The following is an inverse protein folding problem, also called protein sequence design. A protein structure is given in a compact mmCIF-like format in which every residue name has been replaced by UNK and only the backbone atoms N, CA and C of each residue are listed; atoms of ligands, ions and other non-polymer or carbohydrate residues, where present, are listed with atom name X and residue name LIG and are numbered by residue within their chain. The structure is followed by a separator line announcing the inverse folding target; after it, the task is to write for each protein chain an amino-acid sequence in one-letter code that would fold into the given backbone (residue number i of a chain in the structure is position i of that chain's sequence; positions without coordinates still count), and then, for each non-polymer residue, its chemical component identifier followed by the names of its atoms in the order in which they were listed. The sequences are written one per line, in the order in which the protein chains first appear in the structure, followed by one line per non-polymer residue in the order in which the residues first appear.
data_IF_229424524409
#
_entry.id   IF_229424524409
#
_cell.length_a   1.000
_cell.length_b   1.000
_cell.length_c   1.000
_cell.angle_alpha   90.00
_cell.angle_beta   90.00
_cell.angle_gamma   90.00
#
_symmetry.space_group_name_H-M   'P 1'
#
loop_
_entity.id
_entity.type
_entity.pdbx_description
1 polymer ?
#
# COMPACT_ATOMS: atom_id res chain seq x y z
N UNK A 1 53.62 -18.41 -80.46
CA UNK A 1 53.86 -19.53 -79.47
C UNK A 1 53.62 -19.05 -78.04
N UNK A 2 52.29 -19.56 -77.72
CA UNK A 2 52.09 -20.74 -77.04
C UNK A 2 52.54 -20.54 -75.19
N UNK A 3 51.58 -20.28 -74.62
CA UNK A 3 50.09 -20.78 -73.99
C UNK A 3 49.56 -20.96 -72.75
N UNK A 4 48.31 -20.70 -73.12
CA UNK A 4 47.36 -21.31 -71.38
C UNK A 4 47.38 -20.25 -70.59
N UNK A 5 46.19 -19.50 -70.42
CA UNK A 5 45.69 -19.46 -68.63
C UNK A 5 44.83 -20.88 -68.44
N UNK A 6 44.98 -20.22 -67.17
CA UNK A 6 43.66 -20.60 -66.19
C UNK A 6 44.15 -19.92 -64.96
N UNK A 7 43.24 -19.17 -64.12
CA UNK A 7 42.07 -19.47 -63.69
C UNK A 7 41.50 -18.72 -62.32
N UNK A 8 40.66 -18.04 -62.42
CA UNK A 8 40.31 -16.75 -60.77
C UNK A 8 39.82 -17.87 -59.43
N UNK A 9 40.45 -17.44 -58.89
CA UNK A 9 39.78 -17.88 -57.44
C UNK A 9 40.19 -17.11 -56.42
N UNK A 10 39.75 -15.70 -56.32
CA UNK A 10 39.80 -15.07 -55.17
C UNK A 10 38.64 -15.46 -54.08
N UNK A 11 39.61 -16.15 -53.01
CA UNK A 11 39.26 -16.74 -51.98
C UNK A 11 38.78 -15.63 -50.84
N UNK A 12 37.69 -15.34 -51.22
CA UNK A 12 37.08 -13.98 -50.19
C UNK A 12 37.47 -14.83 -48.45
N UNK A 13 38.36 -14.10 -48.05
CA UNK A 13 38.75 -14.15 -46.22
C UNK A 13 37.42 -13.56 -45.27
N UNK A 14 36.32 -14.57 -45.73
CA UNK A 14 35.30 -13.98 -44.38
C UNK A 14 35.96 -13.33 -42.85
N UNK A 15 35.47 -12.07 -42.59
CA UNK A 15 36.09 -11.52 -41.42
C UNK A 15 35.99 -12.51 -39.99
N UNK A 16 36.75 -12.78 -39.72
CA UNK A 16 36.58 -13.67 -38.54
C UNK A 16 35.40 -12.86 -37.52
N UNK A 17 34.61 -13.19 -37.06
CA UNK A 17 34.10 -12.35 -36.26
C UNK A 17 34.37 -12.26 -34.55
N UNK A 18 34.57 -11.04 -34.24
CA UNK A 18 34.80 -10.63 -33.01
C UNK A 18 34.43 -12.03 -32.27
N UNK A 19 35.25 -12.39 -31.34
CA UNK A 19 34.42 -13.33 -30.07
C UNK A 19 34.72 -11.96 -29.16
N UNK A 20 33.61 -11.70 -28.39
CA UNK A 20 33.60 -10.91 -27.56
C UNK A 20 33.64 -11.65 -26.26
N UNK A 21 34.76 -11.93 -25.57
CA UNK A 21 34.89 -12.22 -24.10
C UNK A 21 33.93 -11.62 -23.17
N UNK A 22 32.75 -12.06 -22.82
CA UNK A 22 31.86 -11.76 -21.49
C UNK A 22 32.86 -11.68 -20.45
N UNK A 23 33.13 -10.92 -19.76
CA UNK A 23 34.68 -10.89 -18.38
C UNK A 23 34.37 -9.08 -17.81
N UNK A 24 33.21 -8.73 -17.67
CA UNK A 24 33.13 -7.49 -16.91
C UNK A 24 33.05 -8.14 -15.34
N UNK A 25 32.83 -9.06 -15.14
CA UNK A 25 32.70 -9.59 -13.78
C UNK A 25 34.14 -10.04 -13.26
N UNK A 26 34.82 -9.50 -11.74
CA UNK A 26 36.09 -9.95 -11.94
C UNK A 26 36.37 -11.61 -11.03
N UNK A 27 37.40 -12.12 -11.69
CA UNK A 27 36.79 -13.46 -11.09
C UNK A 27 36.15 -14.59 -11.78
N UNK A 28 35.43 -14.61 -12.69
CA UNK A 28 34.45 -15.05 -13.74
C UNK A 28 35.78 -15.97 -14.61
N UNK A 29 35.26 -16.97 -15.11
CA UNK A 29 35.92 -17.89 -16.32
C UNK A 29 35.90 -17.06 -17.41
N UNK A 30 36.57 -16.61 -18.58
CA UNK A 30 36.29 -16.29 -19.94
C UNK A 30 35.58 -16.89 -20.52
N UNK A 31 34.01 -17.21 -20.64
CA UNK A 31 33.36 -17.87 -21.33
C UNK A 31 33.02 -17.40 -22.82
N UNK A 32 33.08 -17.61 -24.18
CA UNK A 32 32.46 -17.07 -25.31
C UNK A 32 31.52 -16.83 -25.17
N UNK A 33 31.08 -15.57 -26.24
CA UNK A 33 29.25 -15.27 -25.96
C UNK A 33 29.21 -15.37 -27.78
N UNK A 34 28.13 -15.43 -28.38
CA UNK A 34 27.43 -15.26 -29.42
C UNK A 34 26.75 -14.74 -30.05
N UNK A 35 26.44 -13.44 -28.75
CA UNK A 35 25.64 -12.37 -28.64
C UNK A 35 26.57 -11.35 -29.48
N UNK A 36 25.24 -10.92 -30.62
CA UNK A 36 25.35 -9.87 -31.70
C UNK A 36 24.81 -8.58 -30.89
N UNK A 37 24.08 -8.57 -30.31
CA UNK A 37 23.52 -6.67 -29.81
C UNK A 37 24.61 -6.92 -28.20
N UNK A 38 24.64 -5.09 -28.35
CA UNK A 38 25.39 -5.17 -27.37
C UNK A 38 24.50 -4.63 -26.37
N UNK A 39 24.33 -5.06 -24.88
CA UNK A 39 23.63 -4.70 -23.78
C UNK A 39 24.20 -3.57 -23.19
N UNK A 40 23.53 -2.36 -23.40
CA UNK A 40 23.64 -0.85 -22.80
C UNK A 40 23.03 -1.29 -21.13
N UNK A 41 22.51 -1.66 -20.75
CA UNK A 41 22.18 -1.91 -19.32
C UNK A 41 22.35 -3.11 -18.47
N UNK A 42 23.56 -3.11 -17.39
CA UNK A 42 23.89 -4.43 -17.01
C UNK A 42 22.98 -5.13 -15.99
N UNK A 43 22.56 -6.44 -15.84
CA UNK A 43 21.80 -6.83 -14.89
C UNK A 43 21.81 -6.36 -13.15
N UNK A 44 20.97 -5.46 -13.31
CA UNK A 44 20.46 -4.96 -11.26
C UNK A 44 20.82 -6.24 -10.57
N UNK A 45 21.07 -5.66 -9.34
CA UNK A 45 21.58 -6.38 -8.06
C UNK A 45 19.88 -7.39 -8.00
N UNK A 46 19.94 -8.55 -7.82
CA UNK A 46 19.12 -9.33 -7.93
C UNK A 46 17.93 -9.29 -6.59
N UNK A 47 18.85 -9.32 -5.44
CA UNK A 47 18.44 -8.77 -4.10
C UNK A 47 17.71 -7.49 -3.61
N UNK A 48 18.37 -6.37 -4.73
CA UNK A 48 17.70 -5.09 -4.21
C UNK A 48 16.59 -5.24 -3.94
N UNK A 49 15.56 -5.46 -4.70
CA UNK A 49 13.88 -5.48 -3.95
C UNK A 49 13.83 -5.54 -2.95
N UNK A 50 14.40 -6.99 -2.13
CA UNK A 50 14.63 -7.32 -0.18
C UNK A 50 15.75 -6.15 0.21
N UNK A 51 16.40 -5.60 -0.49
CA UNK A 51 17.84 -5.16 0.56
C UNK A 51 17.22 -3.95 0.62
N UNK A 52 16.95 -3.27 -0.75
CA UNK A 52 16.52 -1.97 -0.26
C UNK A 52 14.84 -1.69 0.11
N UNK A 53 14.06 -2.24 0.12
CA UNK A 53 12.44 -2.33 0.70
C UNK A 53 12.75 -2.02 2.32
N UNK A 54 14.06 -2.99 2.85
CA UNK A 54 14.13 -3.12 4.57
C UNK A 54 14.90 -2.25 4.69
N UNK A 55 15.84 -1.85 3.56
CA UNK A 55 16.55 -0.62 4.07
C UNK A 55 16.22 0.41 4.13
N UNK A 56 15.20 1.39 3.68
CA UNK A 56 14.07 2.13 3.53
C UNK A 56 13.14 1.99 4.85
N UNK A 57 12.54 0.27 5.05
CA UNK A 57 11.74 0.37 6.84
C UNK A 57 12.43 1.07 7.97
N UNK A 58 13.62 0.18 7.95
CA UNK A 58 14.80 0.73 8.67
C UNK A 58 15.70 2.20 8.78
N UNK A 59 15.85 3.02 7.97
CA UNK A 59 16.22 4.02 7.49
C UNK A 59 17.79 3.85 7.20
N UNK A 60 18.57 2.71 6.74
CA UNK A 60 19.94 3.01 6.85
C UNK A 60 20.28 3.76 6.50
N UNK A 61 21.69 4.11 6.22
CA UNK A 61 22.81 5.05 5.85
C UNK A 61 22.62 5.15 4.60
N UNK A 62 22.48 3.55 3.85
CA UNK A 62 22.84 3.55 2.30
C UNK A 62 21.48 4.07 1.48
N UNK A 63 20.42 3.69 2.35
CA UNK A 63 19.14 4.36 2.00
C UNK A 63 19.02 6.14 1.93
N UNK A 64 19.92 6.28 3.20
CA UNK A 64 19.69 7.68 3.63
C UNK A 64 20.38 8.69 2.45
N UNK A 65 21.43 8.33 2.49
CA UNK A 65 22.56 8.42 1.42
C UNK A 65 21.83 8.58 -0.37
N UNK A 66 21.07 7.98 -0.86
CA UNK A 66 20.14 7.78 -2.11
C UNK A 66 19.55 8.81 -1.77
N UNK A 67 18.85 9.15 -0.91
CA UNK A 67 17.39 9.98 -0.76
C UNK A 67 18.40 11.45 -0.42
N UNK A 68 19.36 11.85 0.31
CA UNK A 68 19.86 12.32 1.08
C UNK A 68 19.36 14.26 -0.07
N UNK A 69 18.72 14.14 -1.01
CA UNK A 69 18.60 15.28 -2.13
C UNK A 69 17.06 15.72 -2.01
N UNK A 70 16.10 14.61 -1.26
CA UNK A 70 15.03 14.80 -1.29
C UNK A 70 14.05 15.58 0.03
N UNK A 71 13.72 16.54 0.02
CA UNK A 71 13.31 17.02 1.11
C UNK A 71 12.10 16.84 2.14
N UNK A 72 11.76 15.81 1.38
CA UNK A 72 10.32 14.96 1.78
C UNK A 72 10.38 13.36 2.33
N UNK A 73 11.95 13.09 2.14
CA UNK A 73 12.25 11.51 2.31
C UNK A 73 11.97 11.52 3.70
N UNK A 74 11.14 10.37 4.21
CA UNK A 74 11.69 9.16 5.47
C UNK A 74 11.40 8.49 5.63
N UNK A 75 12.11 7.28 6.61
CA UNK A 75 12.38 6.09 7.01
C UNK A 75 10.91 5.83 6.65
N UNK A 76 10.41 4.28 6.39
CA UNK A 76 9.17 3.61 6.58
C UNK A 76 8.92 3.37 8.68
N UNK A 77 9.88 3.18 9.35
CA UNK A 77 9.15 3.60 10.49
C UNK A 77 9.53 5.17 11.12
N UNK A 78 9.96 5.71 10.73
CA UNK A 78 9.72 7.26 10.98
C UNK A 78 8.38 7.89 10.14
N UNK A 79 7.81 7.22 9.01
CA UNK A 79 6.83 7.42 8.64
C UNK A 79 5.31 7.24 9.51
N UNK A 80 5.64 5.83 10.28
CA UNK A 80 3.86 4.90 10.83
C UNK A 80 4.49 5.54 12.09
N UNK A 81 5.82 6.13 12.95
CA UNK A 81 5.67 6.75 13.92
C UNK A 81 4.80 8.49 14.16
N UNK A 82 5.17 9.12 12.85
CA UNK A 82 4.55 10.23 12.29
C UNK A 82 2.75 9.88 12.86
N UNK A 83 2.47 8.82 11.84
CA UNK A 83 1.69 8.66 11.52
C UNK A 83 0.27 8.36 13.02
N UNK A 84 0.79 7.56 13.78
CA UNK A 84 0.16 6.96 15.35
C UNK A 84 0.33 8.64 16.11
N UNK A 85 1.36 9.59 15.97
CA UNK A 85 1.02 10.47 16.70
C UNK A 85 1.18 12.04 16.21
N UNK A 86 0.27 12.32 17.33
CA UNK A 86 0.18 12.43 18.94
C UNK A 86 -0.83 11.20 19.21
N UNK A 87 -0.92 10.57 19.75
CA UNK A 87 -1.96 9.79 20.79
C UNK A 87 -2.09 11.16 21.86
N UNK A 88 -3.68 11.27 21.63
CA UNK A 88 -4.38 11.72 22.80
C UNK A 88 -5.01 11.16 23.34
N UNK A 89 -5.53 11.63 24.58
CA UNK A 89 -6.79 11.74 25.54
C UNK A 89 -8.53 12.05 25.11
N UNK A 90 -8.91 11.44 25.45
CA UNK A 90 -10.18 12.33 24.95
C UNK A 90 -10.57 13.76 25.53
N UNK A 91 -10.11 14.43 26.76
CA UNK A 91 -9.96 15.11 27.13
C UNK A 91 -9.26 16.31 26.39
N UNK A 92 -8.35 15.92 25.11
CA UNK A 92 -6.89 16.42 24.65
C UNK A 92 -6.24 16.68 25.90
N UNK A 93 -6.32 16.83 27.28
CA UNK A 93 -5.45 17.37 28.30
C UNK A 93 -4.42 17.09 27.87
N UNK A 94 -3.94 15.06 27.98
CA UNK A 94 -3.00 14.66 27.71
C UNK A 94 -2.30 14.03 26.52
N UNK A 95 -0.71 14.38 25.75
CA UNK A 95 -0.59 13.67 24.36
C UNK A 95 0.59 13.24 24.56
N UNK A 96 0.94 12.01 24.09
CA UNK A 96 2.20 11.29 24.01
C UNK A 96 2.34 11.16 22.14
N UNK A 97 3.74 11.70 21.88
CA UNK A 97 4.59 11.66 20.92
C UNK A 97 5.17 11.08 20.32
N UNK A 98 5.76 10.02 19.47
CA UNK A 98 6.78 9.49 19.42
C UNK A 98 7.61 9.90 18.09
N UNK A 99 9.56 9.84 18.07
CA UNK A 99 10.08 10.39 17.35
C UNK A 99 11.54 9.36 17.45
N UNK A 100 12.23 9.67 16.28
CA UNK A 100 13.86 8.90 16.58
C UNK A 100 13.62 7.82 16.64
N UNK A 101 13.46 6.71 15.84
CA UNK A 101 13.45 5.88 16.38
C UNK A 101 15.13 5.66 15.35
N UNK A 102 15.62 4.32 16.45
CA UNK A 102 16.90 3.79 16.06
C UNK A 102 17.13 2.86 16.95
N UNK A 103 17.76 1.83 16.17
CA UNK A 103 18.24 0.58 16.28
C UNK A 103 20.15 0.60 17.42
N UNK A 104 19.75 -0.53 18.39
CA UNK A 104 21.39 -0.75 18.78
C UNK A 104 21.80 -1.75 18.04
N UNK A 105 23.19 -2.14 18.29
CA UNK A 105 23.73 -3.32 18.33
C UNK A 105 23.01 -4.36 18.01
N UNK A 106 23.48 -5.60 17.45
CA UNK A 106 22.72 -6.63 17.00
C UNK A 106 23.25 -7.59 18.21
N UNK A 107 22.88 -8.30 18.95
CA UNK A 107 22.17 -8.90 19.76
C UNK A 107 23.65 -10.35 19.89
N UNK A 108 23.40 -10.80 18.63
CA UNK A 108 24.52 -12.03 18.53
C UNK A 108 25.05 -11.50 16.68
N UNK A 109 25.95 -12.65 16.18
CA UNK A 109 26.05 -12.90 15.25
C UNK A 109 25.00 -14.08 14.11
N UNK A 110 25.02 -13.59 12.75
CA UNK A 110 24.24 -14.67 11.73
C UNK A 110 24.50 -15.97 12.32
N UNK A 111 25.63 -16.39 12.55
CA UNK A 111 26.04 -17.79 12.77
C UNK A 111 25.69 -18.07 14.39
N UNK A 112 25.83 -17.90 14.75
CA UNK A 112 25.67 -18.31 16.16
C UNK A 112 23.98 -18.27 17.01
N UNK A 113 23.73 -17.07 16.07
CA UNK A 113 22.00 -16.95 15.93
C UNK A 113 21.28 -18.73 15.46
N UNK A 114 22.11 -19.39 14.48
CA UNK A 114 21.64 -20.56 13.56
C UNK A 114 22.37 -21.42 14.21
N UNK A 115 23.22 -21.44 15.14
CA UNK A 115 23.73 -22.25 15.86
C UNK A 115 22.90 -22.76 17.37
N UNK A 116 22.80 -21.62 17.84
CA UNK A 116 21.47 -21.68 19.28
C UNK A 116 20.35 -21.55 19.32
N UNK A 117 19.68 -21.16 18.44
CA UNK A 117 17.97 -21.38 18.13
C UNK A 117 17.56 -20.19 18.38
N UNK A 118 18.37 -18.72 18.22
CA UNK A 118 18.06 -17.53 18.39
C UNK A 118 17.69 -16.86 17.35
N UNK A 119 17.06 -15.92 17.39
CA UNK A 119 16.45 -14.76 16.25
C UNK A 119 17.21 -13.58 15.86
N UNK A 120 18.19 -13.40 14.87
CA UNK A 120 18.67 -12.17 14.55
C UNK A 120 18.06 -10.95 14.40
N UNK A 121 18.44 -10.72 15.86
CA UNK A 121 17.54 -9.05 15.86
C UNK A 121 18.60 -7.94 16.47
N UNK A 122 17.91 -6.83 16.21
CA UNK A 122 18.38 -5.25 17.12
C UNK A 122 17.63 -5.13 17.85
N UNK A 123 17.87 -4.49 19.20
CA UNK A 123 16.84 -3.44 19.79
C UNK A 123 16.47 -2.11 19.28
N UNK A 124 14.96 -1.82 19.35
CA UNK A 124 14.63 -0.92 19.21
C UNK A 124 14.22 0.68 19.74
N UNK A 125 14.92 1.52 19.90
CA UNK A 125 14.50 2.07 20.77
C UNK A 125 13.71 3.38 19.98
N UNK A 126 13.08 4.09 20.65
CA UNK A 126 12.49 5.60 20.18
C UNK A 126 12.06 6.72 21.35
N UNK A 127 12.41 7.34 20.72
CA UNK A 127 12.25 9.16 21.78
C UNK A 127 10.43 9.18 22.07
N UNK A 128 10.01 8.96 23.43
CA UNK A 128 8.67 9.29 23.24
C UNK A 128 8.42 10.65 24.10
N UNK A 129 7.59 11.36 24.19
CA UNK A 129 7.78 12.93 24.84
C UNK A 129 6.06 12.46 25.05
N UNK A 130 5.85 12.37 26.31
CA UNK A 130 4.81 12.60 27.25
C UNK A 130 4.59 14.42 26.92
N UNK A 131 3.66 14.82 26.90
CA UNK A 131 2.96 16.57 26.79
C UNK A 131 1.55 16.81 27.91
N UNK A 132 1.64 17.25 29.15
CA UNK A 132 0.48 17.65 29.76
C UNK A 132 0.25 18.98 29.61
N UNK A 133 -1.05 19.02 28.58
CA UNK A 133 -1.39 20.41 27.81
C UNK A 133 -2.28 21.41 29.17
N UNK A 134 -2.32 20.61 30.47
CA UNK A 134 -2.96 21.68 31.42
C UNK A 134 -1.48 22.30 32.08
N UNK A 135 -0.67 22.10 32.57
CA UNK A 135 0.30 22.21 33.41
C UNK A 135 1.94 22.84 32.31
N UNK A 136 1.71 22.39 30.76
CA UNK A 136 2.69 22.68 30.05
C UNK A 136 3.91 21.89 30.10
N UNK A 137 4.16 20.96 31.14
CA UNK A 137 5.21 20.11 31.23
C UNK A 137 5.65 18.81 30.48
N UNK A 138 6.24 19.01 30.03
CA UNK A 138 7.04 17.83 28.58
C UNK A 138 7.62 17.17 29.27
N UNK A 139 7.82 15.72 29.02
CA UNK A 139 8.48 14.70 29.46
C UNK A 139 9.01 13.74 28.53
N UNK A 140 10.16 13.99 28.12
CA UNK A 140 10.84 13.64 26.88
C UNK A 140 11.58 11.96 27.54
N UNK A 141 11.52 10.74 27.51
CA UNK A 141 12.33 9.43 27.42
C UNK A 141 12.72 8.94 26.83
N UNK A 142 14.03 8.21 26.07
CA UNK A 142 13.96 6.89 25.64
C UNK A 142 13.28 5.63 26.06
N UNK A 143 12.07 4.97 25.14
CA UNK A 143 11.57 3.57 25.46
C UNK A 143 12.45 2.55 24.51
N UNK A 144 12.32 1.90 25.48
CA UNK A 144 12.82 0.02 24.68
C UNK A 144 11.23 -0.27 23.72
N UNK A 145 11.30 -0.53 22.47
CA UNK A 145 9.98 -0.68 22.02
C UNK A 145 9.98 -2.49 21.59
N UNK A 146 11.27 -2.65 21.53
CA UNK A 146 10.86 -4.47 21.78
C UNK A 146 12.62 -4.70 20.46
N UNK A 147 12.47 -6.26 20.20
CA UNK A 147 13.46 -6.75 19.74
C UNK A 147 13.04 -6.80 18.06
N UNK A 148 13.91 -5.79 17.33
CA UNK A 148 13.33 -6.32 16.11
C UNK A 148 14.30 -7.21 15.10
N UNK A 149 13.89 -7.94 14.09
CA UNK A 149 14.42 -8.94 13.18
C UNK A 149 15.03 -8.00 12.24
N UNK A 150 16.47 -8.62 11.61
CA UNK A 150 17.44 -7.72 11.05
C UNK A 150 17.34 -8.45 9.70
N UNK A 151 17.42 -8.23 8.52
CA UNK A 151 17.18 -8.18 7.57
C UNK A 151 19.25 -9.04 7.28
N UNK A 152 20.19 -10.14 6.88
CA UNK A 152 20.98 -10.68 6.42
C UNK A 152 21.44 -9.42 5.41
N UNK A 153 22.69 -9.97 5.01
CA UNK A 153 22.86 -9.45 3.64
C UNK A 153 22.63 -10.36 2.34
N UNK A 154 21.90 -11.60 2.72
CA UNK A 154 21.87 -12.41 1.81
C UNK A 154 19.46 -12.33 1.52
N UNK A 155 19.67 -11.43 2.05
CA UNK A 155 17.89 -10.51 1.77
C UNK A 155 16.71 -11.83 2.90
N UNK A 156 17.76 -12.36 3.57
CA UNK A 156 17.35 -13.25 4.31
C UNK A 156 17.19 -13.28 6.19
N UNK A 157 15.67 -13.63 6.76
CA UNK A 157 15.38 -13.47 8.05
C UNK A 157 16.33 -14.59 9.23
N UNK A 158 16.59 -14.89 10.02
CA UNK A 158 17.08 -15.71 10.88
C UNK A 158 15.77 -15.55 12.36
N UNK A 159 14.82 -16.44 12.18
CA UNK A 159 13.66 -16.70 12.97
C UNK A 159 13.66 -17.81 14.02
N UNK A 160 14.23 -17.80 15.13
CA UNK A 160 14.27 -19.07 16.55
C UNK A 160 15.37 -20.46 15.09
N UNK A 161 16.77 -19.48 14.92
CA UNK A 161 17.82 -20.17 14.75
C UNK A 161 17.44 -20.71 12.90
N UNK A 162 16.46 -20.48 12.43
CA UNK A 162 15.83 -21.20 10.90
C UNK A 162 16.13 -20.01 9.80
N UNK A 163 16.45 -19.75 8.73
CA UNK A 163 16.75 -18.95 7.62
C UNK A 163 15.17 -19.10 7.06
N UNK A 164 14.25 -17.57 6.81
CA UNK A 164 13.24 -17.68 6.47
C UNK A 164 13.46 -16.22 5.38
N UNK A 165 12.66 -16.39 4.60
CA UNK A 165 12.34 -15.68 3.44
C UNK A 165 10.85 -14.79 3.31
N UNK A 166 10.37 -13.30 3.24
CA UNK A 166 9.34 -12.74 3.26
C UNK A 166 9.13 -12.60 1.80
N UNK A 167 8.27 -13.38 1.17
CA UNK A 167 7.73 -12.94 -0.67
C UNK A 167 7.30 -11.78 -0.27
N UNK A 168 7.12 -11.35 -1.03
CA UNK A 168 6.44 -10.31 -1.63
C UNK A 168 5.09 -10.36 -2.40
N UNK A 169 4.16 -9.76 -1.81
CA UNK A 169 2.64 -10.22 -2.44
C UNK A 169 2.22 -9.37 -3.65
N UNK A 170 1.61 -9.85 -4.05
CA UNK A 170 0.44 -8.87 -5.03
C UNK A 170 -0.57 -8.86 -4.69
N UNK A 171 -0.86 -7.67 -4.38
CA UNK A 171 -2.27 -6.96 -4.26
C UNK A 171 -3.29 -6.01 -5.09
N UNK A 172 -4.07 -5.60 -5.09
CA UNK A 172 -4.41 -4.81 -5.63
C UNK A 172 -3.74 -3.57 -4.90
N UNK A 173 -4.32 -2.51 -5.61
CA UNK A 173 -3.84 -1.25 -5.33
C UNK A 173 -4.92 -0.30 -5.00
N UNK A 174 -4.68 0.09 -3.97
CA UNK A 174 -5.80 1.34 -3.20
C UNK A 174 -6.57 1.82 -4.46
N UNK A 175 -7.92 2.30 -4.64
CA UNK A 175 -8.34 3.50 -6.08
C UNK A 175 -9.59 3.08 -6.17
N UNK A 176 -10.41 3.17 -7.14
CA UNK A 176 -11.32 3.50 -7.42
C UNK A 176 -11.52 2.67 -9.20
N UNK A 177 -12.04 1.40 -8.81
CA UNK A 177 -12.15 0.34 -9.75
C UNK A 177 -13.62 0.29 -10.27
N UNK A 178 -13.70 0.51 -11.58
CA UNK A 178 -14.97 0.23 -12.48
C UNK A 178 -14.84 -1.46 -13.02
N UNK A 179 -16.49 -1.74 -13.04
CA UNK A 179 -16.64 -2.89 -13.58
C UNK A 179 -17.54 -2.79 -14.49
N UNK A 180 -17.93 -3.99 -15.38
CA UNK A 180 -19.23 -4.26 -15.83
C UNK A 180 -19.29 -5.68 -16.22
N UNK A 181 -20.44 -6.36 -15.52
CA UNK A 181 -20.70 -7.50 -15.88
C UNK A 181 -22.53 -8.19 -16.43
N UNK A 182 -22.50 -8.99 -17.00
CA UNK A 182 -23.47 -9.31 -17.45
C UNK A 182 -24.43 -10.34 -16.89
N UNK A 183 -25.63 -9.51 -16.44
CA UNK A 183 -26.56 -10.81 -15.54
C UNK A 183 -26.90 -11.50 -16.26
N UNK A 184 -26.77 -12.89 -16.31
CA UNK A 184 -27.56 -14.18 -16.98
C UNK A 184 -28.51 -14.68 -17.38
N UNK A 185 -29.72 -13.72 -16.55
CA UNK A 185 -31.45 -13.72 -16.54
C UNK A 185 -31.61 -12.73 -17.57
N UNK A 186 -31.66 -11.12 -17.24
CA UNK A 186 -32.14 -10.39 -17.51
C UNK A 186 -31.13 -9.91 -18.93
N UNK A 187 -30.50 -10.61 -19.61
CA UNK A 187 -29.11 -10.25 -20.54
C UNK A 187 -29.08 -8.78 -20.18
N UNK A 188 -28.42 -7.98 -18.80
CA UNK A 188 -28.74 -6.52 -19.04
C UNK A 188 -27.03 -6.33 -18.12
N UNK A 189 -26.54 -5.26 -18.80
CA UNK A 189 -25.13 -4.64 -17.81
C UNK A 189 -25.45 -4.60 -16.88
N UNK A 190 -24.63 -5.02 -15.55
CA UNK A 190 -24.19 -4.28 -14.30
C UNK A 190 -23.17 -3.71 -14.39
N UNK A 191 -23.35 -2.18 -13.93
CA UNK A 191 -21.81 -1.56 -13.70
C UNK A 191 -22.05 -1.69 -11.97
N UNK A 192 -20.71 -1.87 -12.06
CA UNK A 192 -20.01 -1.53 -10.64
C UNK A 192 -18.90 -0.73 -10.12
N UNK A 193 -19.16 0.37 -9.53
CA UNK A 193 -17.79 1.12 -8.81
C UNK A 193 -17.33 0.41 -7.49
N UNK A 194 -16.25 0.08 -7.15
CA UNK A 194 -15.24 -0.13 -5.53
C UNK A 194 -14.31 0.54 -5.73
N UNK A 195 -14.71 1.64 -4.27
CA UNK A 195 -13.27 2.44 -3.97
C UNK A 195 -13.07 1.61 -2.42
N UNK A 196 -11.78 1.35 -3.39
CA UNK A 196 -10.61 0.29 -2.24
C UNK A 196 -9.79 1.36 -1.85
N UNK A 197 -9.78 1.67 -0.36
CA UNK A 197 -8.79 1.98 0.34
C UNK A 197 -7.68 0.98 0.56
N UNK A 198 -6.85 2.19 1.18
CA UNK A 198 -5.24 1.56 1.84
C UNK A 198 -5.65 0.75 3.19
N UNK A 199 -6.40 1.70 4.08
CA UNK A 199 -7.17 0.81 5.37
C UNK A 199 -8.41 1.55 5.17
N UNK A 200 -9.06 0.81 6.13
CA UNK A 200 -10.03 1.23 6.29
C UNK A 200 -11.52 0.19 5.69
N UNK A 201 -12.94 1.31 5.48
CA UNK A 201 -14.26 0.19 4.46
C UNK A 201 -14.07 0.44 3.34
N UNK A 202 -14.08 -0.73 2.69
CA UNK A 202 -15.13 -0.51 1.54
C UNK A 202 -15.98 0.04 0.99
N UNK A 203 -16.10 1.03 0.11
CA UNK A 203 -17.22 1.84 -0.49
C UNK A 203 -18.03 1.57 -1.90
N UNK A 204 -18.61 0.51 -2.05
CA UNK A 204 -19.19 -0.33 -3.28
C UNK A 204 -20.25 0.44 -3.79
N UNK A 205 -20.48 0.90 -5.27
CA UNK A 205 -21.76 1.16 -6.03
C UNK A 205 -21.95 0.21 -6.54
N UNK A 206 -22.96 0.25 -7.22
CA UNK A 206 -23.78 -0.64 -9.10
C UNK A 206 -24.84 0.38 -9.06
N UNK A 207 -25.24 -0.27 -10.76
CA UNK A 207 -26.52 -0.39 -10.79
C UNK A 207 -27.02 -1.63 -11.29
N UNK A 208 -27.95 -1.81 -10.74
CA UNK A 208 -28.85 -3.72 -10.97
C UNK A 208 -29.36 -3.50 -11.92
N UNK A 209 -30.22 -4.46 -11.96
CA UNK A 209 -30.58 -5.12 -13.03
C UNK A 209 -32.00 -4.38 -13.24
N UNK A 210 -32.34 -3.82 -12.15
CA UNK A 210 -33.70 -2.76 -12.04
C UNK A 210 -33.76 -1.18 -12.26
N UNK A 211 -32.61 -1.12 -12.81
CA UNK A 211 -31.97 0.48 -13.31
C UNK A 211 -32.42 1.21 -12.04
N UNK A 212 -31.77 0.70 -10.86
CA UNK A 212 -31.83 1.54 -9.56
C UNK A 212 -30.09 1.70 -8.60
N UNK A 213 -29.67 2.35 -8.73
CA UNK A 213 -28.44 2.72 -8.35
C UNK A 213 -28.23 2.33 -6.02
N UNK A 214 -27.11 1.68 -6.31
CA UNK A 214 -27.09 0.83 -4.92
C UNK A 214 -25.48 1.40 -4.70
N UNK A 215 -25.70 1.25 -3.11
CA UNK A 215 -24.00 1.41 -2.15
C UNK A 215 -24.22 0.48 -1.77
N UNK A 216 -23.14 -0.39 -1.21
CA UNK A 216 -22.77 -1.48 -0.22
C UNK A 216 -21.32 -0.79 0.57
N UNK A 217 -21.65 -0.02 2.24
CA UNK A 217 -20.63 0.33 2.82
C UNK A 217 -20.34 -1.26 3.96
N UNK A 218 -18.89 -0.94 4.12
CA UNK A 218 -18.02 -2.55 4.72
C UNK A 218 -18.49 -3.33 3.79
N UNK A 219 -18.93 -3.88 2.64
CA UNK A 219 -19.68 -5.11 2.39
C UNK A 219 -20.84 -5.58 3.18
N UNK A 220 -21.57 -4.57 4.09
CA UNK A 220 -22.64 -4.96 4.22
C UNK A 220 -23.97 -4.75 3.25
N UNK A 221 -25.71 -4.88 4.01
CA UNK A 221 -26.64 -4.92 2.84
C UNK A 221 -26.84 -3.58 1.80
N UNK A 222 -26.95 -3.94 0.69
CA UNK A 222 -27.25 -2.85 -0.64
C UNK A 222 -28.10 -1.55 0.19
N UNK A 223 -28.32 -0.74 0.12
CA UNK A 223 -28.93 0.91 0.08
C UNK A 223 -28.89 1.59 -1.24
N UNK A 224 -30.58 1.84 -1.30
CA UNK A 224 -30.33 2.84 -2.25
C UNK A 224 -29.14 4.13 -1.90
N UNK A 225 -28.43 4.63 -3.39
CA UNK A 225 -27.12 5.57 -3.20
C UNK A 225 -27.62 6.83 -2.59
N UNK A 226 -29.05 6.94 -2.58
CA UNK A 226 -29.87 8.04 -1.69
C UNK A 226 -29.43 8.52 -0.46
N UNK A 227 -29.66 7.11 0.08
CA UNK A 227 -29.24 6.66 1.56
C UNK A 227 -28.20 7.50 2.29
N UNK A 228 -26.98 7.13 1.35
CA UNK A 228 -25.62 7.59 1.67
C UNK A 228 -25.79 9.29 1.61
N UNK A 229 -26.06 9.72 0.34
CA UNK A 229 -26.66 10.93 -0.05
C UNK A 229 -26.83 12.24 1.25
N UNK A 230 -28.17 11.71 1.00
CA UNK A 230 -28.95 12.47 2.48
C UNK A 230 -28.14 12.45 3.72
N UNK A 231 -27.40 10.90 4.52
CA UNK A 231 -26.90 10.85 5.50
C UNK A 231 -25.79 12.00 5.27
N UNK A 232 -24.74 12.17 4.51
CA UNK A 232 -24.37 13.31 3.52
C UNK A 232 -24.78 14.72 4.17
N UNK A 233 -25.72 14.82 4.31
CA UNK A 233 -26.26 16.51 3.96
C UNK A 233 -26.95 16.98 2.80
N UNK A 234 -27.18 16.56 1.79
CA UNK A 234 -27.77 16.56 0.71
C UNK A 234 -29.46 16.37 0.88
N UNK A 235 -30.16 17.47 0.65
CA UNK A 235 -31.55 17.67 0.64
C UNK A 235 -31.82 16.88 -0.99
N UNK A 236 -33.32 16.73 -0.85
CA UNK A 236 -34.08 15.92 -2.41
C UNK A 236 -33.83 16.71 -3.24
N UNK A 237 -33.73 17.97 -3.12
CA UNK A 237 -33.54 18.94 -4.28
C UNK A 237 -32.40 19.52 -5.02
N UNK A 238 -31.31 18.94 -3.98
CA UNK A 238 -30.29 18.91 -4.71
C UNK A 238 -29.70 17.71 -4.92
N UNK A 239 -29.98 16.94 -4.64
CA UNK A 239 -29.94 15.07 -5.38
C UNK A 239 -30.82 15.57 -6.74
N UNK A 240 -31.67 16.14 -6.76
CA UNK A 240 -32.70 15.57 -7.88
C UNK A 240 -31.46 16.78 -9.29
N UNK A 241 -31.48 18.31 -8.37
CA UNK A 241 -30.39 19.21 -9.67
C UNK A 241 -29.56 18.44 -9.62
N UNK A 242 -28.51 18.10 -9.17
CA UNK A 242 -27.36 17.47 -9.52
C UNK A 242 -27.65 15.94 -10.51
N UNK A 243 -28.33 15.58 -10.52
CA UNK A 243 -28.35 14.15 -11.15
C UNK A 243 -29.49 14.05 -12.18
N UNK A 244 -30.41 14.84 -12.67
CA UNK A 244 -31.37 15.75 -13.48
C UNK A 244 -30.89 14.91 -14.45
N UNK A 245 -30.21 14.52 -15.13
CA UNK A 245 -29.77 14.13 -16.52
C UNK A 245 -29.71 12.53 -16.51
N UNK A 246 -29.98 11.78 -14.71
CA UNK A 246 -30.02 10.44 -14.95
C UNK A 246 -31.39 10.22 -14.73
N UNK A 247 -32.27 9.19 -15.53
CA UNK A 247 -32.86 8.48 -15.28
C UNK A 247 -33.56 8.04 -14.42
N UNK A 248 -32.15 7.25 -14.36
CA UNK A 248 -32.01 5.75 -13.20
C UNK A 248 -31.99 6.37 -11.63
N UNK A 249 -31.29 7.42 -11.35
CA UNK A 249 -31.21 8.24 -10.23
C UNK A 249 -32.18 9.38 -9.97
N UNK A 250 -32.97 9.45 -10.78
CA UNK A 250 -34.35 9.84 -10.60
C UNK A 250 -35.53 8.57 -9.98
N UNK A 251 -35.29 7.32 -10.53
CA UNK A 251 -36.25 6.26 -10.41
C UNK A 251 -35.83 6.15 -9.18
N UNK A 252 -34.60 5.89 -8.73
CA UNK A 252 -34.08 5.60 -7.22
C UNK A 252 -34.48 6.57 -6.38
N UNK A 253 -34.76 7.92 -6.36
CA UNK A 253 -34.70 8.85 -5.43
C UNK A 253 -36.36 8.80 -5.35
N UNK A 254 -37.33 8.28 -6.35
CA UNK A 254 -38.50 8.11 -6.41
C UNK A 254 -39.34 7.19 -4.86
N UNK A 255 -38.55 5.87 -5.33
CA UNK A 255 -38.57 4.17 -4.65
C UNK A 255 -37.88 5.16 -3.43
N UNK A 256 -36.87 5.62 -3.02
CA UNK A 256 -36.55 5.82 -1.48
C UNK A 256 -37.59 6.39 -0.38
N UNK A 257 -37.56 5.81 0.47
CA UNK A 257 -39.25 5.87 1.46
C UNK A 257 -38.26 6.61 2.44
N UNK A 258 -36.98 7.34 2.45
CA UNK A 258 -36.48 7.98 3.76
C UNK A 258 -36.39 9.74 3.25
N UNK A 259 -36.76 10.27 3.81
CA UNK A 259 -36.79 11.64 3.57
C UNK A 259 -36.36 12.41 4.14
N UNK A 260 -35.66 12.39 5.64
CA UNK A 260 -34.43 13.15 6.40
C UNK A 260 -33.11 12.63 6.05
N UNK A 261 -32.11 13.40 6.62
CA UNK A 261 -30.73 13.18 7.09
C UNK A 261 -30.55 12.37 8.46
N UNK A 262 -31.53 12.04 9.08
CA UNK A 262 -31.60 12.03 10.60
C UNK A 262 -31.86 10.31 10.18
N UNK A 263 -33.18 10.32 9.67
CA UNK A 263 -33.50 8.43 8.96
C UNK A 263 -32.39 7.95 8.15
N UNK A 264 -31.59 8.75 7.62
CA UNK A 264 -30.88 7.90 6.90
C UNK A 264 -29.76 7.71 7.70
N UNK A 265 -29.11 8.47 8.50
CA UNK A 265 -28.02 8.02 9.02
C UNK A 265 -28.75 6.68 10.52
N UNK A 266 -29.49 6.73 10.60
CA UNK A 266 -30.00 6.27 11.34
C UNK A 266 -30.56 4.36 10.56
N UNK A 267 -31.01 4.96 9.97
CA UNK A 267 -30.89 3.09 8.64
C UNK A 267 -29.53 2.97 8.04
N UNK A 268 -28.79 3.82 8.21
CA UNK A 268 -27.20 3.07 7.92
C UNK A 268 -26.57 2.36 9.19
N UNK A 269 -26.80 2.93 10.15
CA UNK A 269 -26.56 2.78 11.50
C UNK A 269 -26.94 1.37 11.64
N UNK A 270 -27.87 0.91 11.71
CA UNK A 270 -29.22 0.17 12.30
C UNK A 270 -28.20 -1.44 11.26
N UNK A 271 -27.78 -1.05 9.80
CA UNK A 271 -26.97 -1.81 9.07
C UNK A 271 -25.62 -2.32 9.51
N UNK A 272 -25.29 -1.76 9.58
CA UNK A 272 -23.85 -1.57 10.26
C UNK A 272 -23.56 -2.46 11.27
N UNK A 273 -24.58 -1.96 12.60
CA UNK A 273 -24.30 -2.18 13.54
C UNK A 273 -25.86 -2.56 14.03
N UNK A 274 -26.54 -4.18 13.40
CA UNK A 274 -27.43 -4.82 13.87
C UNK A 274 -27.52 -4.94 15.48
N UNK A 275 -28.51 -4.61 16.23
CA UNK A 275 -28.64 -4.69 17.65
C UNK A 275 -27.97 -3.64 18.96
N UNK A 276 -27.28 -2.35 18.49
CA UNK A 276 -27.30 -0.93 18.88
C UNK A 276 -28.37 -0.32 19.11
N UNK A 277 -29.09 0.24 19.93
CA UNK A 277 -30.13 1.41 19.69
C UNK A 277 -29.41 2.53 19.07
N UNK A 278 -29.98 3.14 18.05
CA UNK A 278 -29.05 4.18 16.96
C UNK A 278 -29.73 5.58 17.70
N UNK A 279 -28.55 6.52 17.96
CA UNK A 279 -29.03 7.68 18.28
C UNK A 279 -28.24 7.84 16.63
N UNK A 280 -29.01 9.80 16.62
CA UNK A 280 -28.12 10.82 15.68
C UNK A 280 -26.80 10.92 15.72
N UNK A 281 -26.58 11.22 16.96
CA UNK A 281 -24.67 11.49 17.02
C UNK A 281 -24.16 10.29 17.17
N UNK A 282 -24.76 9.24 17.22
CA UNK A 282 -23.57 7.98 16.71
C UNK A 282 -23.45 7.44 15.61
N UNK A 283 -24.72 7.91 14.71
CA UNK A 283 -24.78 7.24 13.42
C UNK A 283 -23.64 8.42 12.82
N UNK A 284 -23.91 9.67 13.09
CA UNK A 284 -22.98 10.59 12.76
C UNK A 284 -21.29 10.41 12.47
N UNK A 285 -21.44 10.32 13.85
CA UNK A 285 -19.65 10.03 14.29
C UNK A 285 -19.39 8.88 13.75
N UNK A 286 -19.92 7.86 13.89
CA UNK A 286 -20.33 6.51 13.39
C UNK A 286 -19.38 6.55 11.07
N UNK A 287 -20.02 7.47 10.93
CA UNK A 287 -19.84 7.59 9.34
C UNK A 287 -18.68 8.73 9.15
N UNK A 288 -18.66 9.80 9.73
CA UNK A 288 -17.43 10.69 10.43
C UNK A 288 -16.04 9.35 10.11
N UNK A 289 -16.36 8.86 11.08
CA UNK A 289 -15.13 7.75 11.63
C UNK A 289 -14.61 7.02 10.12
N UNK A 290 -15.90 6.49 9.81
CA UNK A 290 -15.52 5.67 8.46
C UNK A 290 -14.93 5.70 7.50
N UNK A 291 -15.29 7.13 6.76
CA UNK A 291 -14.62 7.41 5.52
C UNK A 291 -13.89 9.15 5.82
N UNK A 292 -13.87 9.93 6.94
CA UNK A 292 -13.54 11.01 6.98
C UNK A 292 -12.47 11.24 8.13
N UNK A 293 -12.25 10.26 8.81
CA UNK A 293 -10.94 10.69 10.04
C UNK A 293 -10.25 9.81 9.47
N UNK A 294 -9.07 10.43 9.25
CA UNK A 294 -7.50 10.20 8.73
C UNK A 294 -7.14 9.02 9.58
N UNK A 295 -7.46 9.10 11.17
CA UNK A 295 -6.74 8.45 11.90
C UNK A 295 -7.27 6.14 11.71
N UNK A 296 -8.65 6.45 11.02
CA UNK A 296 -9.15 5.44 10.37
C UNK A 296 -9.28 4.72 8.80
N UNK A 297 -9.28 5.91 8.59
CA UNK A 297 -9.55 6.00 6.73
C UNK A 297 -8.17 6.63 5.93
#
# INVERSE_FOLDING_TARGET
MAGSRPGKNTATTTPSKARTTIAGIPGAPARISFAKIREPLEVPDLLSLQTESFDWLVGKEAWAARVAGEAEATSGLADILGEISPIEDFSGSMSLSFSNPRFEEVKASEEECKDKDMTFAAPLFVTAEFTNNVTGEIKSQTVFMGDFPMMTAKGTFIINGTERVVVSQLVRSPGVYFDRTLDKVTDKDIFSCKVIPSRGAWLEFDVDKRDTVGVRIDRKRRQPVTVLLKALGWTEERIRGRFSWSETMLATLEKDHIATQDEALLDIYRKLRPGEPPTRESAQTLLENLFFNVKRY
#
